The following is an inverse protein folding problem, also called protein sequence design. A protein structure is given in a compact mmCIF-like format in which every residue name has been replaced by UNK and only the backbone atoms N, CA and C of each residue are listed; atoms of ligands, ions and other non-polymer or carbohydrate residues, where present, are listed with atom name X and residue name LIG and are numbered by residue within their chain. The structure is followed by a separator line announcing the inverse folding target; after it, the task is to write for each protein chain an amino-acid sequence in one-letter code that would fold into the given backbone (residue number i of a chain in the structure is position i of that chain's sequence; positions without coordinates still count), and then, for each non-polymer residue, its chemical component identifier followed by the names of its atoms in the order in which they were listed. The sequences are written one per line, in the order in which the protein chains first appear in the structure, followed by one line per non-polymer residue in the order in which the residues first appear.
data_IF_705557890987
#
_entry.id   IF_705557890987
#
_cell.length_a   1.000
_cell.length_b   1.000
_cell.length_c   1.000
_cell.angle_alpha   90.00
_cell.angle_beta   90.00
_cell.angle_gamma   90.00
#
_symmetry.space_group_name_H-M   'P 1'
#
loop_
_entity.id
_entity.type
_entity.pdbx_description
1 polymer ?
#
# COMPACT_ATOMS: atom_id res chain seq x y z
N UNK A 1 -22.06 19.07 -39.08
CA UNK A 1 -21.69 17.44 -38.44
C UNK A 1 -20.05 17.19 -38.86
N UNK A 2 -19.30 17.81 -39.15
CA UNK A 2 -18.14 17.63 -39.76
C UNK A 2 -17.33 18.19 -38.23
N UNK A 3 -17.63 19.52 -37.69
CA UNK A 3 -16.77 20.02 -36.60
C UNK A 3 -16.58 18.93 -35.33
N UNK A 4 -17.25 18.03 -35.17
CA UNK A 4 -16.95 17.19 -33.78
C UNK A 4 -15.46 16.14 -34.13
N UNK A 5 -15.23 15.46 -35.49
CA UNK A 5 -14.40 14.86 -35.79
C UNK A 5 -12.56 15.80 -35.55
N UNK A 6 -12.65 16.85 -35.87
CA UNK A 6 -11.39 18.12 -35.95
C UNK A 6 -10.66 18.46 -35.03
N UNK A 7 -11.79 18.68 -33.53
CA UNK A 7 -11.22 19.27 -32.67
C UNK A 7 -10.74 18.68 -31.71
N UNK A 8 -11.51 17.32 -31.43
CA UNK A 8 -11.25 16.16 -30.34
C UNK A 8 -11.20 14.98 -30.53
N UNK A 9 -11.12 14.58 -31.41
CA UNK A 9 -10.72 13.30 -32.26
C UNK A 9 -9.03 12.78 -32.28
N UNK A 10 -8.13 14.20 -32.47
CA UNK A 10 -6.48 13.77 -32.70
C UNK A 10 -6.37 13.66 -31.38
N UNK A 11 -6.66 14.36 -30.48
CA UNK A 11 -6.06 14.60 -28.93
C UNK A 11 -6.47 12.77 -27.93
N UNK A 12 -7.48 12.35 -28.08
CA UNK A 12 -8.32 11.25 -27.77
C UNK A 12 -7.28 9.68 -28.43
N UNK A 13 -7.31 10.10 -29.53
CA UNK A 13 -6.31 9.03 -30.48
C UNK A 13 -4.55 8.84 -29.56
N UNK A 14 -4.25 9.96 -29.56
CA UNK A 14 -2.62 10.30 -29.23
C UNK A 14 -2.99 9.88 -28.25
N UNK A 15 -4.18 10.07 -27.12
CA UNK A 15 -3.85 9.46 -25.44
C UNK A 15 -3.84 8.70 -25.50
N UNK A 16 -4.92 7.73 -26.21
CA UNK A 16 -5.67 6.10 -25.58
C UNK A 16 -4.12 5.29 -26.35
N UNK A 17 -3.48 5.81 -27.45
CA UNK A 17 -2.61 5.03 -28.42
C UNK A 17 -0.98 4.86 -27.31
N UNK A 18 -0.68 5.94 -27.08
CA UNK A 18 0.21 6.35 -25.49
C UNK A 18 -0.30 5.38 -24.72
N UNK A 19 -1.35 5.26 -23.90
CA UNK A 19 -1.95 4.49 -22.85
C UNK A 19 -1.81 2.88 -23.11
N UNK A 20 -2.04 2.62 -24.23
CA UNK A 20 -2.01 1.02 -24.65
C UNK A 20 0.01 1.05 -24.79
N UNK A 21 0.80 1.48 -25.29
CA UNK A 21 1.86 1.84 -25.26
C UNK A 21 2.64 2.26 -24.16
N UNK A 22 2.31 2.29 -23.11
CA UNK A 22 2.69 1.94 -21.55
C UNK A 22 2.26 1.02 -21.10
N UNK A 23 1.29 -0.10 -21.59
CA UNK A 23 1.23 -1.46 -21.50
C UNK A 23 1.67 -2.41 -21.79
N UNK A 24 1.53 -2.29 -23.24
CA UNK A 24 1.91 -3.19 -24.52
C UNK A 24 3.81 -3.20 -24.35
N UNK A 25 4.12 -1.95 -23.62
CA UNK A 25 6.05 -1.85 -23.55
C UNK A 25 6.24 -2.50 -22.79
N UNK A 26 5.81 -3.35 -21.63
CA UNK A 26 5.93 -4.59 -21.00
C UNK A 26 6.02 -6.16 -21.18
N UNK A 27 5.01 -5.98 -22.68
CA UNK A 27 5.16 -7.70 -23.55
C UNK A 27 6.13 -6.76 -24.66
N UNK A 28 7.01 -6.13 -24.86
CA UNK A 28 8.23 -5.61 -26.12
C UNK A 28 7.21 -5.03 -27.20
N UNK A 29 6.08 -5.19 -27.28
CA UNK A 29 5.56 -4.77 -28.59
C UNK A 29 4.66 -3.35 -28.21
N UNK A 30 4.29 -3.19 -29.59
CA UNK A 30 3.69 -1.46 -29.54
C UNK A 30 2.85 -1.21 -30.73
N UNK A 31 1.92 -0.19 -30.63
CA UNK A 31 1.20 0.12 -31.70
C UNK A 31 1.55 1.68 -31.82
N UNK A 32 1.18 1.52 -33.58
CA UNK A 32 2.06 3.03 -34.08
C UNK A 32 0.44 4.08 -34.25
N UNK A 33 -0.50 3.21 -35.06
CA UNK A 33 -2.03 3.65 -35.33
C UNK A 33 -2.99 2.38 -35.04
N UNK A 34 -3.94 3.00 -33.93
CA UNK A 34 -4.58 2.49 -33.08
C UNK A 34 -5.94 1.88 -33.58
N UNK A 35 -5.91 2.43 -35.17
CA UNK A 35 -7.19 2.32 -35.77
C UNK A 35 -6.98 0.78 -36.64
N UNK A 36 -5.58 0.42 -37.52
CA UNK A 36 -5.23 -0.45 -37.95
C UNK A 36 -4.84 -1.78 -37.07
N UNK A 37 -3.46 -1.60 -35.77
CA UNK A 37 -2.80 -2.31 -35.26
C UNK A 37 -3.77 -3.16 -33.93
N UNK A 38 -5.08 -2.50 -34.03
CA UNK A 38 -6.04 -3.71 -33.32
C UNK A 38 -6.82 -4.64 -34.97
N UNK A 39 -6.92 -4.41 -35.53
CA UNK A 39 -8.04 -5.05 -36.61
C UNK A 39 -7.83 -6.74 -36.71
N UNK A 40 -6.43 -7.09 -36.15
CA UNK A 40 -6.09 -8.42 -36.14
C UNK A 40 -6.60 -9.18 -34.97
N UNK A 41 -6.81 -8.71 -33.59
CA UNK A 41 -7.19 -8.88 -32.08
C UNK A 41 -5.99 -9.30 -31.40
N UNK A 42 -4.78 -9.67 -31.96
CA UNK A 42 -3.66 -9.65 -31.35
C UNK A 42 -3.14 -9.02 -30.37
N UNK A 43 -2.95 -8.00 -31.04
CA UNK A 43 -2.87 -7.00 -29.73
C UNK A 43 -3.22 -6.45 -28.90
N UNK A 44 -4.85 -6.50 -29.27
CA UNK A 44 -5.58 -6.03 -28.20
C UNK A 44 -5.93 -7.64 -27.37
N UNK A 45 -5.43 -8.39 -27.61
CA UNK A 45 -5.90 -9.50 -26.70
C UNK A 45 -4.50 -9.24 -25.86
N UNK A 46 -3.02 -9.08 -26.24
CA UNK A 46 -2.56 -9.56 -25.02
C UNK A 46 -2.22 -8.09 -24.34
N UNK A 47 -2.57 -7.05 -24.76
CA UNK A 47 -3.11 -5.69 -24.62
C UNK A 47 -3.86 -6.00 -22.76
N UNK A 48 -5.20 -6.92 -22.84
CA UNK A 48 -5.85 -7.56 -22.00
C UNK A 48 -5.21 -8.20 -20.67
N UNK A 49 -4.31 -9.33 -21.85
CA UNK A 49 -3.62 -10.17 -20.88
C UNK A 49 -2.46 -9.26 -19.56
N UNK A 50 -1.97 -8.14 -20.36
CA UNK A 50 -1.10 -7.07 -19.30
C UNK A 50 -1.81 -6.36 -18.29
N UNK A 51 -3.25 -6.24 -18.69
CA UNK A 51 -3.62 -5.29 -17.56
C UNK A 51 -4.18 -6.23 -16.41
N UNK A 52 -4.57 -7.19 -16.65
CA UNK A 52 -5.64 -7.68 -16.42
C UNK A 52 -4.57 -8.91 -14.86
N UNK A 53 -3.21 -9.35 -15.89
CA UNK A 53 -2.59 -10.44 -15.19
C UNK A 53 -3.11 -11.41 -15.21
N UNK A 54 -4.33 -12.10 -15.78
CA UNK A 54 -4.55 -13.51 -17.01
C UNK A 54 -4.37 -13.42 -18.16
N UNK A 55 -4.16 -14.85 -18.49
CA UNK A 55 -4.32 -15.43 -19.81
C UNK A 55 -5.10 -15.39 -20.70
N UNK A 56 -5.44 -14.88 -21.37
CA UNK A 56 -6.51 -15.50 -22.92
C UNK A 56 -6.52 -17.10 -23.26
N UNK A 57 -7.75 -16.63 -23.89
CA UNK A 57 -7.61 -18.33 -24.73
C UNK A 57 -7.50 -18.16 -26.02
N UNK A 58 -6.52 -19.17 -26.50
CA UNK A 58 -5.12 -19.02 -27.37
C UNK A 58 -5.62 -18.22 -28.60
N UNK A 59 -4.71 -17.46 -29.55
CA UNK A 59 -4.99 -16.69 -30.76
C UNK A 59 -5.26 -17.84 -31.61
N UNK A 60 -5.93 -17.35 -32.93
CA UNK A 60 -6.25 -17.64 -34.18
C UNK A 60 -5.05 -17.23 -34.74
N UNK A 61 -4.11 -18.36 -35.92
CA UNK A 61 -2.93 -17.57 -36.35
C UNK A 61 -3.01 -17.04 -37.93
N UNK A 62 -4.45 -17.90 -37.96
CA UNK A 62 -4.40 -17.34 -39.59
C UNK A 62 -5.04 -15.89 -39.96
N UNK A 63 -4.20 -15.77 -41.27
CA UNK A 63 -4.89 -14.19 -42.21
C UNK A 63 -5.96 -13.99 -42.31
N UNK A 64 -6.81 -14.69 -42.37
CA UNK A 64 -7.91 -14.01 -42.94
C UNK A 64 -8.81 -13.49 -42.51
N UNK A 65 -9.95 -12.83 -43.23
CA UNK A 65 -10.72 -12.01 -41.87
C UNK A 65 -11.49 -12.93 -40.81
N UNK A 66 -11.60 -13.85 -40.74
CA UNK A 66 -12.76 -14.63 -40.09
C UNK A 66 -11.64 -15.66 -38.92
N UNK A 67 -10.64 -15.64 -38.91
CA UNK A 67 -9.73 -15.46 -37.61
C UNK A 67 -9.40 -14.29 -36.98
N UNK A 68 -9.42 -13.07 -37.57
CA UNK A 68 -9.03 -11.48 -37.27
C UNK A 68 -10.48 -11.11 -36.08
N UNK A 69 -11.68 -11.47 -37.01
CA UNK A 69 -12.65 -11.55 -36.33
C UNK A 69 -13.57 -12.13 -35.01
N UNK A 70 -12.53 -14.00 -35.13
CA UNK A 70 -12.24 -14.77 -33.60
C UNK A 70 -11.12 -14.42 -33.05
N UNK A 71 -10.55 -13.94 -33.46
CA UNK A 71 -9.70 -13.07 -32.27
C UNK A 71 -10.38 -11.81 -31.17
N UNK A 72 -10.75 -10.77 -31.95
CA UNK A 72 -11.17 -10.07 -31.38
C UNK A 72 -12.54 -9.99 -30.87
N UNK A 73 -13.49 -11.05 -30.95
CA UNK A 73 -14.51 -12.20 -30.50
C UNK A 73 -14.25 -12.38 -29.19
N UNK A 74 -12.84 -13.25 -29.22
CA UNK A 74 -11.91 -13.31 -27.74
C UNK A 74 -11.76 -12.65 -26.76
N UNK A 75 -11.41 -11.48 -27.21
CA UNK A 75 -10.92 -9.97 -26.56
C UNK A 75 -12.24 -9.77 -26.16
N UNK A 76 -13.43 -9.76 -26.68
CA UNK A 76 -14.52 -9.04 -26.16
C UNK A 76 -15.58 -9.69 -25.26
N UNK A 77 -15.59 -11.07 -25.47
CA UNK A 77 -16.37 -12.46 -24.60
C UNK A 77 -14.89 -12.08 -23.42
N UNK A 78 -13.89 -11.58 -23.30
CA UNK A 78 -13.18 -11.64 -22.09
C UNK A 78 -13.34 -9.98 -21.33
N UNK A 79 -13.16 -9.04 -22.22
CA UNK A 79 -14.12 -8.14 -21.32
C UNK A 79 -15.23 -8.01 -20.66
N UNK A 80 -16.36 -8.47 -21.82
CA UNK A 80 -17.61 -8.84 -21.11
C UNK A 80 -17.62 -9.63 -19.69
N UNK A 81 -16.89 -10.60 -19.38
CA UNK A 81 -16.38 -11.42 -18.32
C UNK A 81 -16.08 -10.76 -17.17
N UNK A 82 -15.77 -9.72 -17.21
CA UNK A 82 -15.09 -8.78 -16.48
C UNK A 82 -16.32 -7.79 -16.00
N UNK A 83 -18.17 -7.67 -16.41
CA UNK A 83 -18.23 -7.06 -15.91
C UNK A 83 -18.87 -6.11 -16.96
N UNK A 84 -18.48 -5.64 -17.82
CA UNK A 84 -18.46 -4.61 -19.01
C UNK A 84 -19.74 -4.81 -19.97
N UNK A 85 -20.56 -4.13 -20.29
CA UNK A 85 -21.44 -4.12 -20.89
C UNK A 85 -21.21 -3.20 -22.37
N UNK A 86 -20.51 -4.36 -23.21
CA UNK A 86 -20.16 -3.98 -23.84
C UNK A 86 -21.44 -3.83 -25.97
N UNK A 87 -22.18 -2.25 -25.02
CA UNK A 87 -23.60 -2.01 -26.25
C UNK A 87 -23.14 -1.11 -27.68
N UNK A 88 -23.55 -2.03 -28.82
CA UNK A 88 -22.95 -1.87 -29.69
C UNK A 88 -21.64 -1.71 -30.27
N UNK A 89 -20.79 -2.52 -29.56
CA UNK A 89 -19.63 -2.74 -30.20
C UNK A 89 -19.07 -4.33 -30.35
N UNK A 90 -19.36 -4.24 -32.13
CA UNK A 90 -19.59 -5.88 -32.63
C UNK A 90 -17.41 -5.82 -33.22
N UNK A 91 -17.31 -7.26 -33.21
CA UNK A 91 -15.61 -7.40 -33.32
C UNK A 91 -15.53 -7.14 -35.17
N UNK A 92 -16.71 -7.10 -35.95
CA UNK A 92 -16.88 -6.83 -37.39
C UNK A 92 -16.46 -5.41 -37.48
N UNK A 93 -16.91 -4.13 -37.06
CA UNK A 93 -16.53 -2.88 -36.11
C UNK A 93 -15.26 -2.39 -36.26
N UNK A 94 -14.61 -3.71 -35.56
CA UNK A 94 -12.93 -3.75 -34.97
C UNK A 94 -12.31 -4.23 -36.06
N UNK A 95 -12.61 -5.05 -36.80
CA UNK A 95 -11.77 -5.94 -37.55
C UNK A 95 -11.65 -4.93 -39.03
N UNK A 96 -12.99 -4.19 -39.57
CA UNK A 96 -13.15 -3.57 -40.46
C UNK A 96 -12.53 -1.77 -40.56
N UNK A 97 -12.38 -1.50 -39.40
CA UNK A 97 -11.17 -0.31 -38.95
C UNK A 97 -11.95 0.88 -38.43
N UNK A 98 -13.30 0.91 -37.97
CA UNK A 98 -14.19 1.72 -37.29
C UNK A 98 -13.78 2.36 -36.13
N UNK A 99 -12.76 3.45 -36.63
CA UNK A 99 -12.50 4.28 -35.07
C UNK A 99 -13.18 4.60 -34.41
N UNK A 100 -14.61 5.12 -34.49
CA UNK A 100 -15.37 5.45 -33.29
C UNK A 100 -15.89 4.42 -32.44
N UNK A 101 -15.80 2.87 -33.04
CA UNK A 101 -16.12 1.50 -32.41
C UNK A 101 -14.62 1.33 -31.96
N UNK A 102 -13.76 1.47 -32.38
CA UNK A 102 -11.73 1.36 -31.66
C UNK A 102 -12.20 2.25 -30.29
N UNK A 103 -12.00 3.41 -30.77
CA UNK A 103 -12.24 4.38 -29.46
C UNK A 103 -13.27 4.16 -28.37
N UNK A 104 -14.25 3.62 -29.02
CA UNK A 104 -15.31 3.54 -27.86
C UNK A 104 -15.08 2.18 -27.04
N UNK A 105 -14.48 0.50 -27.70
CA UNK A 105 -13.80 -0.10 -27.13
C UNK A 105 -12.72 0.35 -26.29
N UNK A 106 -11.71 0.97 -26.57
CA UNK A 106 -10.43 0.98 -25.89
C UNK A 106 -10.71 1.68 -24.58
N UNK A 107 -11.87 2.94 -24.82
CA UNK A 107 -12.45 3.78 -23.28
C UNK A 107 -12.67 2.88 -22.34
N UNK A 108 -13.59 1.98 -22.76
CA UNK A 108 -14.36 0.57 -21.34
C UNK A 108 -13.22 -0.25 -21.10
N UNK A 109 -12.28 -0.28 -21.96
CA UNK A 109 -11.43 -1.11 -21.24
C UNK A 109 -10.45 -0.30 -19.98
N UNK A 110 -9.87 0.92 -20.64
CA UNK A 110 -9.55 1.85 -19.69
C UNK A 110 -10.40 2.11 -18.40
N UNK A 111 -11.49 2.17 -18.89
CA UNK A 111 -12.78 2.61 -17.44
C UNK A 111 -12.69 1.52 -16.68
N UNK A 112 -12.75 0.18 -17.24
CA UNK A 112 -12.74 -1.00 -16.09
C UNK A 112 -11.67 -1.04 -15.86
N UNK A 113 -10.31 -1.40 -16.37
CA UNK A 113 -9.43 -1.69 -15.68
C UNK A 113 -8.20 -0.50 -15.26
N UNK A 114 -8.38 0.73 -14.93
CA UNK A 114 -7.48 1.64 -14.88
C UNK A 114 -8.55 2.51 -13.73
N UNK A 115 -9.88 2.77 -13.89
CA UNK A 115 -10.82 3.94 -13.14
C UNK A 115 -11.70 3.20 -12.19
N UNK A 116 -12.21 1.93 -12.84
CA UNK A 116 -13.43 1.41 -12.11
C UNK A 116 -13.01 0.78 -10.63
N UNK A 117 -11.86 0.32 -10.43
CA UNK A 117 -11.58 -0.07 -9.05
C UNK A 117 -11.11 0.86 -8.32
N UNK A 118 -10.81 2.42 -8.46
CA UNK A 118 -10.66 3.21 -7.88
C UNK A 118 -12.03 3.77 -7.07
N UNK A 119 -11.87 3.39 -5.86
CA UNK A 119 -12.70 3.55 -5.46
C UNK A 119 -12.65 4.64 -3.84
N UNK A 120 -13.33 5.85 -3.68
CA UNK A 120 -12.93 6.68 -2.32
C UNK A 120 -13.91 6.73 -1.93
N UNK A 121 -13.89 6.52 -0.31
CA UNK A 121 -15.54 6.79 0.07
C UNK A 121 -16.93 5.95 -0.95
N UNK A 122 -17.27 4.87 -0.98
CA UNK A 122 -18.24 4.55 -1.99
C UNK A 122 -18.74 5.21 -3.22
N UNK A 123 -18.17 5.98 -3.25
CA UNK A 123 -18.64 6.84 -4.50
C UNK A 123 -18.22 5.86 -5.75
N UNK A 124 -18.80 6.48 -7.22
CA UNK A 124 -18.36 6.04 -8.37
C UNK A 124 -17.18 6.33 -8.75
N UNK A 125 -16.97 5.20 -9.34
CA UNK A 125 -15.26 5.84 -10.03
C UNK A 125 -15.04 6.43 -10.51
N UNK A 126 -15.79 7.49 -11.24
CA UNK A 126 -15.39 8.81 -11.57
C UNK A 126 -15.31 9.85 -10.24
N UNK A 127 -15.86 9.84 -9.89
CA UNK A 127 -16.29 11.03 -8.15
C UNK A 127 -15.09 10.39 -7.35
N UNK A 128 -14.68 9.26 -7.22
CA UNK A 128 -13.86 8.79 -6.25
C UNK A 128 -12.44 9.42 -7.26
N UNK A 129 -12.08 9.19 -8.06
CA UNK A 129 -10.97 10.05 -8.81
C UNK A 129 -10.87 11.76 -8.41
N UNK A 130 -12.09 12.17 -8.87
CA UNK A 130 -12.44 13.48 -8.99
C UNK A 130 -12.29 14.14 -7.12
N UNK A 131 -12.77 13.15 -6.48
CA UNK A 131 -12.28 13.55 -5.13
C UNK A 131 -11.20 13.51 -4.42
N UNK A 132 -10.30 12.22 -5.09
CA UNK A 132 -9.09 12.42 -4.79
C UNK A 132 -8.13 13.23 -5.48
N UNK A 133 -8.66 14.06 -6.20
CA UNK A 133 -7.47 15.09 -6.77
C UNK A 133 -8.23 16.13 -6.51
N UNK A 134 -9.22 16.36 -5.96
CA UNK A 134 -9.88 17.71 -4.90
C UNK A 134 -9.19 17.21 -3.74
N UNK A 135 -8.97 16.50 -3.04
CA UNK A 135 -8.17 16.24 -1.66
C UNK A 135 -6.64 16.52 -1.69
N UNK A 136 -5.94 15.91 -2.70
CA UNK A 136 -4.79 16.23 -2.94
C UNK A 136 -4.09 17.53 -3.56
N UNK A 137 -5.13 18.07 -3.82
CA UNK A 137 -4.88 19.78 -4.48
C UNK A 137 -6.01 21.01 -3.30
N UNK A 138 -6.73 20.20 -2.51
CA UNK A 138 -7.27 21.48 -1.15
C UNK A 138 -6.23 22.25 -0.74
N UNK A 139 -4.42 22.19 -0.52
CA UNK A 139 -3.87 22.78 0.00
C UNK A 139 -3.54 24.51 -0.77
N UNK A 140 -4.18 24.15 -2.44
CA UNK A 140 -3.46 25.18 -3.23
C UNK A 140 -4.18 26.07 -3.74
N UNK A 141 -4.29 27.36 -3.02
CA UNK A 141 -5.65 28.22 -3.67
C UNK A 141 -5.78 28.37 -4.78
N UNK A 142 -5.11 28.46 -5.97
CA UNK A 142 -4.92 28.81 -7.06
C UNK A 142 -5.66 27.63 -8.06
N UNK A 143 -5.93 26.24 -7.46
CA UNK A 143 -6.53 25.22 -8.11
C UNK A 143 -7.54 24.99 -7.35
N UNK A 144 -8.97 24.81 -8.34
CA UNK A 144 -9.93 24.80 -8.74
C UNK A 144 -10.40 23.10 -9.01
N UNK A 145 -10.47 21.90 -9.00
CA UNK A 145 -10.49 20.80 -9.50
C UNK A 145 -12.27 20.46 -9.31
N UNK A 146 -13.10 20.83 -10.73
CA UNK A 146 -14.55 20.43 -10.91
C UNK A 146 -15.14 19.62 -11.75
N UNK A 147 -14.28 19.33 -12.39
CA UNK A 147 -14.50 18.30 -13.62
C UNK A 147 -12.93 17.70 -14.45
N UNK A 148 -13.19 17.09 -14.95
CA UNK A 148 -11.69 16.51 -16.16
C UNK A 148 -11.91 16.63 -17.43
N UNK A 149 -12.44 18.60 -17.58
CA UNK A 149 -12.10 19.66 -18.97
C UNK A 149 -11.18 20.79 -18.70
N UNK A 150 -12.52 21.58 -18.11
CA UNK A 150 -11.93 22.61 -18.05
C UNK A 150 -10.71 23.43 -16.87
N UNK A 151 -11.24 22.70 -15.93
CA UNK A 151 -10.63 22.69 -14.36
C UNK A 151 -8.80 22.32 -14.88
N UNK A 152 -8.29 21.25 -15.47
CA UNK A 152 -6.96 20.96 -15.95
C UNK A 152 -6.80 21.87 -16.65
N UNK A 153 -7.17 22.70 -17.62
CA UNK A 153 -6.32 23.82 -18.87
C UNK A 153 -5.50 24.65 -18.34
N UNK A 154 -5.31 25.04 -17.10
CA UNK A 154 -4.39 25.96 -16.69
C UNK A 154 -2.93 24.76 -15.97
N UNK A 155 -2.79 24.08 -16.42
CA UNK A 155 -2.10 22.65 -15.82
C UNK A 155 -1.35 22.92 -14.41
N UNK A 156 -2.13 23.90 -13.60
CA UNK A 156 -1.95 24.00 -12.67
C UNK A 156 -2.44 22.52 -11.31
N UNK A 157 -3.70 22.01 -11.48
CA UNK A 157 -3.92 20.77 -11.67
C UNK A 157 -3.38 19.64 -11.64
N UNK A 158 -2.15 19.98 -12.56
CA UNK A 158 -1.23 18.56 -12.81
C UNK A 158 0.38 19.12 -12.06
N UNK A 159 0.43 19.75 -11.79
CA UNK A 159 1.89 20.39 -11.32
C UNK A 159 1.39 20.13 -9.71
N UNK A 160 0.53 20.67 -9.24
CA UNK A 160 -0.14 20.61 -7.41
C UNK A 160 -0.15 19.02 -6.53
N UNK A 161 -1.18 18.04 -8.22
CA UNK A 161 -0.79 16.57 -7.95
C UNK A 161 0.51 16.00 -7.74
N UNK A 162 1.62 16.31 -8.50
CA UNK A 162 3.13 16.12 -8.52
C UNK A 162 3.28 16.88 -7.09
N UNK A 163 3.64 17.60 -7.30
CA UNK A 163 4.23 18.61 -6.25
C UNK A 163 3.30 17.81 -4.10
N UNK A 164 2.34 17.55 -4.58
CA UNK A 164 1.44 17.45 -3.19
C UNK A 164 2.30 15.33 -2.61
N UNK A 165 2.43 14.30 -4.02
CA UNK A 165 3.27 13.26 -3.62
C UNK A 165 4.89 13.31 -3.51
N UNK A 166 5.22 14.62 -4.09
CA UNK A 166 6.78 14.79 -4.46
C UNK A 166 7.34 16.12 -4.68
N UNK A 167 7.31 16.99 -3.32
CA UNK A 167 7.61 18.61 -3.95
C UNK A 167 8.93 18.65 -4.09
N UNK A 168 9.55 17.66 -4.12
CA UNK A 168 11.30 18.28 -4.42
C UNK A 168 11.25 17.79 -6.39
N UNK A 169 10.11 17.36 -6.74
CA UNK A 169 10.47 17.66 -8.63
C UNK A 169 10.02 18.64 -9.32
N UNK A 170 8.81 19.95 -8.22
CA UNK A 170 8.63 21.04 -8.91
C UNK A 170 8.77 22.04 -8.17
N UNK A 171 9.50 22.87 -8.60
CA UNK A 171 9.22 24.26 -7.48
C UNK A 171 7.59 25.29 -8.21
N UNK A 172 6.90 24.70 -7.27
CA UNK A 172 5.24 25.36 -7.65
C UNK A 172 5.35 27.03 -7.38
N UNK A 173 6.25 27.43 -6.68
CA UNK A 173 6.23 28.82 -6.64
C UNK A 173 6.29 29.44 -7.54
N UNK A 174 7.18 29.08 -8.51
CA UNK A 174 7.13 29.61 -9.83
C UNK A 174 6.14 29.23 -11.05
N UNK A 175 5.43 28.78 -10.71
CA UNK A 175 3.84 28.61 -11.77
C UNK A 175 3.36 29.70 -11.42
N UNK A 176 2.64 29.99 -12.64
CA UNK A 176 1.39 30.90 -12.70
C UNK A 176 0.34 30.55 -14.15
N UNK A 177 -0.80 31.11 -13.26
CA UNK A 177 -2.11 30.84 -14.00
C UNK A 177 -1.83 30.91 -15.64
N UNK A 178 -1.30 32.51 -16.00
CA UNK A 178 -1.18 32.99 -16.95
C UNK A 178 -0.03 32.09 -18.52
N UNK A 179 0.38 31.31 -18.12
CA UNK A 179 1.05 30.25 -18.71
C UNK A 179 0.85 29.04 -18.13
N UNK A 180 -0.38 28.38 -18.96
CA UNK A 180 -0.87 27.37 -19.33
C UNK A 180 0.42 25.97 -19.99
N UNK A 181 0.72 26.74 -20.67
CA UNK A 181 1.91 26.21 -21.90
C UNK A 181 2.93 25.21 -21.01
N UNK A 182 3.52 25.95 -20.42
CA UNK A 182 4.86 25.84 -19.67
C UNK A 182 4.64 24.98 -18.50
N UNK A 183 3.21 25.28 -17.97
CA UNK A 183 2.52 24.82 -16.53
C UNK A 183 2.27 23.26 -17.42
N UNK A 184 2.00 22.98 -17.86
CA UNK A 184 1.26 21.33 -18.57
C UNK A 184 3.00 20.56 -19.22
N UNK A 185 3.38 21.48 -20.00
CA UNK A 185 4.77 20.97 -20.59
C UNK A 185 6.07 20.50 -19.16
N UNK A 186 6.03 21.63 -18.17
CA UNK A 186 6.93 21.37 -16.89
C UNK A 186 6.26 20.17 -16.01
N UNK A 187 4.69 19.47 -15.92
CA UNK A 187 3.88 18.64 -15.72
C UNK A 187 3.91 17.08 -16.54
N UNK A 188 4.16 17.07 -17.58
CA UNK A 188 4.24 16.11 -18.34
C UNK A 188 5.81 15.72 -19.04
N UNK A 189 6.60 16.43 -18.41
CA UNK A 189 8.26 16.29 -18.63
C UNK A 189 8.65 15.33 -17.21
N UNK A 190 8.12 15.90 -15.64
CA UNK A 190 8.53 15.37 -14.70
C UNK A 190 7.59 14.00 -14.52
N UNK A 191 6.50 13.79 -15.19
CA UNK A 191 5.90 12.92 -14.89
C UNK A 191 6.51 12.00 -15.81
N UNK A 192 7.33 11.80 -17.47
CA UNK A 192 7.60 10.99 -17.89
C UNK A 192 8.89 10.19 -17.31
N UNK A 193 9.74 11.60 -17.08
CA UNK A 193 11.21 11.31 -16.57
C UNK A 193 11.10 10.62 -14.86
N UNK A 194 10.41 10.95 -13.91
CA UNK A 194 10.71 10.57 -12.55
C UNK A 194 9.47 9.72 -11.98
N UNK A 195 8.42 9.97 -13.20
CA UNK A 195 6.85 8.79 -12.64
C UNK A 195 6.88 7.64 -13.15
N UNK A 196 7.68 7.40 -14.59
CA UNK A 196 7.26 6.49 -15.56
C UNK A 196 6.24 6.63 -16.04
N UNK A 197 5.31 7.90 -15.98
CA UNK A 197 4.28 8.20 -16.54
C UNK A 197 4.42 8.80 -18.59
N UNK A 198 4.31 8.24 -19.52
CA UNK A 198 4.47 8.45 -20.40
C UNK A 198 3.78 9.68 -20.90
N UNK A 199 4.14 10.80 -21.59
CA UNK A 199 3.08 11.70 -22.02
C UNK A 199 2.07 11.54 -23.04
N UNK A 200 0.56 11.28 -22.55
CA UNK A 200 -0.37 11.05 -23.45
C UNK A 200 -1.45 12.06 -24.04
N UNK A 201 -1.03 13.27 -23.34
CA UNK A 201 -1.03 14.80 -23.64
C UNK A 201 -0.38 15.42 -24.26
N UNK A 202 -0.99 16.11 -24.91
CA UNK A 202 -0.08 17.31 -25.88
C UNK A 202 -1.05 18.62 -24.93
N UNK A 203 0.40 19.61 -24.62
CA UNK A 203 -0.02 20.97 -23.97
C UNK A 203 -0.72 21.99 -24.91
N UNK A 204 -0.38 21.96 -26.27
CA UNK A 204 -1.03 22.85 -27.19
C UNK A 204 -2.34 22.18 -27.56
N UNK A 205 -2.75 20.90 -27.55
CA UNK A 205 -3.59 20.67 -28.17
C UNK A 205 -4.61 20.90 -26.83
N UNK A 206 -4.40 20.98 -25.48
CA UNK A 206 -5.00 21.36 -24.45
C UNK A 206 -5.47 22.69 -24.45
N UNK A 207 -4.39 23.67 -24.65
CA UNK A 207 -4.29 25.45 -24.54
C UNK A 207 -5.22 25.63 -25.65
N UNK A 208 -5.36 24.72 -27.20
CA UNK A 208 -5.51 25.47 -28.10
C UNK A 208 -7.20 24.89 -28.20
N UNK A 209 -7.89 23.88 -27.59
CA UNK A 209 -8.97 23.63 -27.30
C UNK A 209 -10.12 24.30 -26.47
N UNK A 210 -10.84 24.80 -26.82
CA UNK A 210 -12.02 25.62 -25.84
C UNK A 210 -12.52 25.05 -24.52
N UNK A 211 -12.60 23.54 -25.00
CA UNK A 211 -12.94 22.21 -23.66
C UNK A 211 -12.11 20.89 -24.18
N UNK A 212 -11.00 20.90 -23.22
CA UNK A 212 -10.36 19.11 -23.28
C UNK A 212 -11.24 18.33 -23.11
N UNK A 213 -10.91 17.16 -23.91
CA UNK A 213 -11.81 16.03 -24.10
C UNK A 213 -11.39 15.39 -22.52
N UNK A 214 -12.72 14.60 -21.91
CA UNK A 214 -12.86 14.76 -20.48
C UNK A 214 -12.45 13.33 -20.35
N UNK A 215 -12.60 12.43 -21.18
CA UNK A 215 -11.96 10.81 -21.54
C UNK A 215 -10.05 10.92 -21.34
N UNK A 216 -9.45 11.42 -22.28
CA UNK A 216 -8.47 11.84 -22.30
C UNK A 216 -7.52 12.06 -20.93
N UNK A 217 -8.33 13.24 -20.55
CA UNK A 217 -7.94 13.78 -19.16
C UNK A 217 -8.01 12.96 -18.22
N UNK A 218 -9.02 12.26 -17.90
CA UNK A 218 -9.17 10.96 -16.66
C UNK A 218 -8.54 10.07 -17.19
N UNK A 219 -8.35 9.81 -18.53
CA UNK A 219 -7.22 8.58 -18.44
C UNK A 219 -5.99 8.94 -18.04
N UNK A 220 -5.27 9.81 -18.52
CA UNK A 220 -3.92 10.78 -17.99
C UNK A 220 -3.93 11.00 -16.41
N UNK A 221 -4.85 11.46 -15.83
CA UNK A 221 -4.80 11.47 -14.40
C UNK A 221 -5.11 10.18 -13.63
N UNK A 222 -5.72 9.06 -14.30
CA UNK A 222 -5.87 8.02 -13.60
C UNK A 222 -4.30 7.08 -13.47
N UNK A 223 -3.95 7.29 -14.62
CA UNK A 223 -2.32 6.60 -14.59
C UNK A 223 -1.18 7.69 -13.35
N UNK A 224 -1.76 9.18 -13.01
CA UNK A 224 -0.72 9.69 -11.73
C UNK A 224 -1.82 8.92 -10.76
N UNK A 225 -2.87 8.65 -11.02
CA UNK A 225 -3.76 8.01 -8.87
C UNK A 225 -2.77 6.27 -8.74
N UNK A 226 -2.68 6.05 -10.22
CA UNK A 226 -1.79 4.14 -9.74
C UNK A 226 -0.45 4.62 -9.63
N UNK A 227 -0.07 5.50 -9.79
CA UNK A 227 2.11 6.17 -9.92
C UNK A 227 1.62 5.96 -8.38
N UNK A 228 1.21 6.88 -7.87
CA UNK A 228 1.31 7.44 -6.40
C UNK A 228 0.45 6.70 -5.76
N UNK A 229 -0.59 5.58 -6.16
CA UNK A 229 -1.32 5.25 -4.87
C UNK A 229 -0.23 3.81 -4.89
N UNK A 230 0.27 2.84 -5.61
CA UNK A 230 1.54 2.30 -5.72
C UNK A 230 2.66 2.31 -5.18
N UNK A 231 3.01 3.76 -4.99
CA UNK A 231 3.86 4.09 -3.80
C UNK A 231 3.55 4.11 -2.70
N UNK A 232 2.55 4.70 -2.50
CA UNK A 232 2.47 4.57 -1.08
C UNK A 232 1.77 3.21 -0.82
N UNK A 233 1.28 2.51 -1.37
CA UNK A 233 0.74 0.85 -1.08
C UNK A 233 2.08 0.30 -0.38
N UNK A 234 3.24 0.31 -1.37
CA UNK A 234 4.69 -0.21 -1.42
C UNK A 234 5.33 0.35 -0.22
N UNK A 235 5.20 1.50 0.26
CA UNK A 235 5.57 2.31 1.82
C UNK A 235 5.17 1.85 2.73
N UNK A 236 4.00 1.62 2.49
CA UNK A 236 3.02 1.28 3.72
C UNK A 236 3.36 -0.45 3.92
N UNK A 237 3.53 -1.26 2.98
CA UNK A 237 3.97 -2.50 3.10
C UNK A 237 5.76 -2.82 3.92
N UNK A 238 6.14 -1.79 3.40
CA UNK A 238 7.66 -1.89 3.86
C UNK A 238 7.14 -1.03 4.85
N UNK A 239 6.54 0.00 5.52
CA UNK A 239 6.79 0.32 7.00
C UNK A 239 6.02 -0.93 7.70
N UNK A 240 5.28 -1.41 7.26
CA UNK A 240 5.11 -2.94 8.54
C UNK A 240 6.17 -4.03 8.27
N UNK A 241 6.97 -4.21 7.75
CA UNK A 241 7.89 -5.20 7.34
C UNK A 241 8.44 -4.44 8.12
N UNK A 242 9.13 -3.51 8.72
CA UNK A 242 10.20 -2.78 9.08
C UNK A 242 9.65 -2.26 10.98
N UNK A 243 8.51 -2.59 11.21
CA UNK A 243 7.54 -2.99 12.52
C UNK A 243 7.86 -4.53 12.79
N UNK A 244 7.64 -5.08 12.00
CA UNK A 244 7.67 -6.70 12.31
C UNK A 244 9.22 -6.96 12.76
N UNK A 245 10.23 -6.24 11.55
CA UNK A 245 11.41 -6.75 12.04
C UNK A 245 11.91 -6.31 13.34
N UNK A 246 11.53 -5.08 13.84
CA UNK A 246 11.91 -4.47 14.81
C UNK A 246 11.41 -5.42 16.20
N UNK A 247 10.08 -6.01 16.13
CA UNK A 247 9.80 -6.81 17.14
C UNK A 247 10.22 -7.98 17.03
N UNK A 248 10.84 -8.90 16.07
CA UNK A 248 11.65 -10.16 15.87
C UNK A 248 13.11 -9.24 16.75
N UNK A 249 13.86 -8.39 15.98
CA UNK A 249 15.18 -8.14 16.79
C UNK A 249 15.21 -8.03 18.35
N UNK A 250 13.97 -7.13 18.73
CA UNK A 250 13.86 -7.61 19.92
C UNK A 250 13.61 -8.87 21.17
N UNK A 251 12.66 -9.58 20.32
CA UNK A 251 12.55 -10.99 20.79
C UNK A 251 13.68 -11.96 20.49
N UNK A 252 14.84 -11.56 19.39
CA UNK A 252 15.86 -12.20 19.55
C UNK A 252 17.13 -11.63 20.71
N UNK A 253 17.33 -10.62 20.90
CA UNK A 253 17.64 -10.16 22.29
C UNK A 253 17.44 -10.63 23.61
N UNK A 254 15.95 -10.84 23.59
CA UNK A 254 15.26 -11.40 24.83
C UNK A 254 15.73 -12.65 25.22
N UNK A 255 15.86 -13.74 24.22
CA UNK A 255 16.02 -14.52 23.87
C UNK A 255 17.26 -14.94 24.41
N UNK A 256 18.52 -14.31 24.03
CA UNK A 256 19.96 -14.26 24.57
C UNK A 256 20.08 -14.09 25.93
N UNK A 257 19.29 -12.48 26.17
CA UNK A 257 19.25 -12.02 27.67
C UNK A 257 18.82 -13.47 28.69
N UNK A 258 17.54 -14.28 28.46
CA UNK A 258 17.18 -15.34 28.92
C UNK A 258 18.27 -16.43 28.91
N UNK A 259 18.52 -17.04 27.85
CA UNK A 259 19.94 -17.89 28.07
C UNK A 259 21.11 -17.36 28.87
N UNK A 260 21.25 -16.46 28.32
CA UNK A 260 22.53 -15.86 29.69
C UNK A 260 21.99 -15.68 31.00
N UNK A 261 21.02 -15.19 31.65
CA UNK A 261 20.40 -15.40 33.11
C UNK A 261 20.38 -17.24 32.92
N UNK A 262 19.40 -17.84 32.16
CA UNK A 262 19.82 -18.91 33.03
C UNK A 262 20.68 -20.39 32.92
N UNK A 263 21.76 -19.64 32.07
CA UNK A 263 23.32 -20.20 32.30
C UNK A 263 24.14 -19.62 33.30
N UNK A 264 23.76 -18.64 33.29
CA UNK A 264 24.42 -18.15 35.24
C UNK A 264 23.62 -18.62 35.78
N UNK A 265 22.46 -19.05 36.77
CA UNK A 265 21.82 -19.10 37.52
C UNK A 265 22.32 -20.66 37.11
N UNK A 266 22.48 -21.51 36.68
CA UNK A 266 22.63 -22.92 36.14
C UNK A 266 24.04 -23.29 37.11
N UNK A 267 24.74 -22.29 35.99
CA UNK A 267 26.07 -22.22 36.90
C UNK A 267 26.74 -22.23 37.90
N UNK A 268 25.80 -21.09 38.96
CA UNK A 268 25.99 -20.87 40.37
C UNK A 268 25.01 -21.92 41.10
N UNK A 269 24.04 -22.80 40.61
CA UNK A 269 23.68 -23.89 41.65
C UNK A 269 24.69 -24.95 41.59
N UNK A 270 24.91 -25.07 40.12
CA UNK A 270 26.00 -26.31 39.85
C UNK A 270 27.25 -25.74 41.08
N UNK A 271 27.57 -24.98 41.29
CA UNK A 271 29.04 -24.41 41.98
C UNK A 271 28.19 -24.67 43.93
N UNK A 272 27.29 -23.93 44.09
CA UNK A 272 26.72 -24.05 45.19
C UNK A 272 25.95 -25.07 45.80
N UNK A 273 25.40 -26.31 45.23
CA UNK A 273 24.69 -27.56 46.18
C UNK A 273 26.25 -28.20 46.38
N UNK A 274 27.24 -28.30 45.90
CA UNK A 274 28.25 -29.11 46.38
C UNK A 274 28.67 -28.39 48.40
N UNK A 275 29.27 -26.98 47.67
CA UNK A 275 29.36 -26.27 49.03
C UNK A 275 28.01 -25.88 50.24
N UNK A 276 26.89 -26.38 49.82
CA UNK A 276 26.15 -26.38 50.77
C UNK A 276 25.60 -28.01 51.49
N UNK A 277 25.72 -29.09 50.26
CA UNK A 277 26.07 -30.34 50.64
C UNK A 277 26.83 -31.03 51.72
N UNK A 278 28.70 -30.08 51.78
CA UNK A 278 29.52 -30.30 52.52
C UNK A 278 29.64 -29.73 53.82
N UNK A 279 28.96 -31.30 54.36
CA UNK A 279 28.49 -31.39 55.80
C UNK A 279 29.74 -31.80 56.80
N UNK A 280 31.25 -31.05 56.64
CA UNK A 280 32.75 -31.27 57.35
C UNK A 280 31.99 -30.35 58.70
N UNK A 281 32.22 -31.51 59.72
CA UNK A 281 32.22 -30.68 61.12
C UNK A 281 33.30 -29.47 61.74
N UNK A 282 32.62 -28.27 61.48
CA UNK A 282 34.00 -27.50 62.35
C UNK A 282 33.49 -26.92 63.45
N UNK A 283 34.70 -26.95 64.14
CA UNK A 283 34.40 -27.29 66.05
C UNK A 283 33.99 -26.09 66.55
N UNK A 284 32.89 -25.26 65.85
CA UNK A 284 32.28 -23.86 66.57
C UNK A 284 31.00 -23.70 65.53
N UNK A 285 30.12 -23.73 66.55
CA UNK A 285 28.75 -23.19 66.13
C UNK A 285 28.41 -21.77 65.68
N UNK A 286 27.66 -20.56 65.07
CA UNK A 286 28.00 -20.80 63.57
C UNK A 286 27.54 -19.33 62.82
N UNK A 287 28.61 -18.86 62.16
CA UNK A 287 28.34 -17.95 61.47
C UNK A 287 27.82 -18.26 60.20
N UNK A 288 27.57 -19.04 59.47
CA UNK A 288 26.90 -19.90 58.57
C UNK A 288 25.52 -19.58 58.59
N UNK A 289 25.07 -19.12 59.61
CA UNK A 289 23.12 -19.56 59.47
C UNK A 289 22.94 -18.01 58.68
N UNK A 290 23.67 -16.76 59.14
CA UNK A 290 23.42 -15.42 58.06
C UNK A 290 23.36 -15.43 57.02
N UNK A 291 25.14 -16.04 56.82
CA UNK A 291 25.76 -15.82 55.59
C UNK A 291 24.95 -16.68 53.98
N UNK A 292 24.36 -17.73 54.51
CA UNK A 292 23.30 -18.71 53.66
C UNK A 292 22.34 -17.90 53.06
N UNK A 293 21.62 -17.18 54.00
CA UNK A 293 20.52 -16.47 53.82
C UNK A 293 21.01 -15.06 52.84
N UNK A 294 21.72 -14.48 53.21
CA UNK A 294 21.92 -13.26 52.15
C UNK A 294 22.43 -13.43 50.94
N UNK A 295 23.57 -14.24 50.91
CA UNK A 295 23.49 -14.69 49.40
C UNK A 295 22.98 -15.25 48.49
N UNK A 296 21.79 -15.76 49.11
CA UNK A 296 20.93 -16.36 48.11
C UNK A 296 19.81 -15.45 47.36
N UNK A 297 19.78 -14.35 48.31
CA UNK A 297 18.32 -13.14 48.53
C UNK A 297 18.98 -12.76 46.42
N UNK A 298 19.62 -12.67 45.60
CA UNK A 298 20.34 -12.21 44.85
C UNK A 298 19.83 -12.66 43.55
N UNK A 299 19.90 -14.13 43.80
CA UNK A 299 20.02 -15.45 42.98
C UNK A 299 18.35 -15.75 42.90
N UNK A 300 17.29 -15.63 44.01
CA UNK A 300 16.09 -15.80 44.31
C UNK A 300 14.99 -14.50 43.26
N UNK A 301 15.83 -13.54 43.23
CA UNK A 301 15.57 -12.24 42.06
C UNK A 301 16.09 -12.89 40.82
N UNK A 302 16.99 -13.12 40.56
CA UNK A 302 17.61 -14.04 39.20
C UNK A 302 16.30 -14.98 38.36
N UNK A 303 15.19 -15.49 39.71
CA UNK A 303 15.15 -16.97 39.64
C UNK A 303 13.86 -16.05 38.98
N UNK A 304 13.27 -15.15 39.70
CA UNK A 304 11.70 -14.46 39.50
C UNK A 304 11.93 -13.91 38.32
N UNK A 305 12.87 -13.15 37.88
CA UNK A 305 13.43 -12.71 36.66
C UNK A 305 13.04 -13.48 35.25
N UNK A 306 13.97 -14.34 35.22
CA UNK A 306 13.90 -15.39 34.24
C UNK A 306 12.43 -16.37 34.31
N UNK A 307 11.64 -16.19 35.23
CA UNK A 307 10.43 -16.71 35.49
C UNK A 307 9.32 -16.14 34.37
N UNK A 308 9.59 -14.59 34.66
CA UNK A 308 8.87 -13.48 33.91
C UNK A 308 8.85 -13.52 32.74
N UNK A 309 10.24 -13.47 32.42
CA UNK A 309 10.65 -13.78 31.06
C UNK A 309 10.41 -14.34 30.03
N UNK A 310 10.19 -15.77 30.55
CA UNK A 310 9.84 -17.07 30.03
C UNK A 310 8.15 -16.71 29.66
N UNK A 311 7.48 -15.98 30.64
CA UNK A 311 6.05 -16.06 30.58
C UNK A 311 5.50 -14.70 29.52
N UNK A 312 6.29 -13.65 29.52
CA UNK A 312 6.65 -12.59 28.70
C UNK A 312 6.80 -13.14 27.52
N UNK A 313 7.64 -14.21 26.81
CA UNK A 313 8.47 -14.65 25.29
C UNK A 313 6.59 -15.64 25.30
N UNK A 314 6.23 -16.20 26.02
CA UNK A 314 5.38 -17.43 26.09
C UNK A 314 4.07 -16.61 25.38
N UNK A 315 3.45 -15.65 26.22
CA UNK A 315 2.09 -15.09 25.68
C UNK A 315 2.39 -13.55 24.79
N UNK A 316 3.43 -13.10 24.41
CA UNK A 316 3.74 -11.93 23.31
C UNK A 316 3.40 -10.50 24.48
N UNK A 317 2.92 -10.69 25.54
CA UNK A 317 2.96 -9.23 26.11
C UNK A 317 3.57 -9.04 26.99
N UNK A 318 3.82 -7.77 27.19
CA UNK A 318 4.59 -7.50 28.72
C UNK A 318 3.74 -7.15 29.68
N UNK A 319 3.48 -8.31 30.71
CA UNK A 319 2.80 -8.27 31.74
C UNK A 319 3.99 -7.87 33.04
N UNK A 320 3.60 -5.79 32.85
CA UNK A 320 3.74 -4.86 34.08
C UNK A 320 3.11 -5.25 35.65
N UNK A 321 2.63 -6.46 35.57
CA UNK A 321 2.40 -6.84 36.78
C UNK A 321 2.92 -7.99 38.21
N UNK A 322 3.77 -7.20 38.79
CA UNK A 322 4.19 -8.62 39.63
C UNK A 322 5.61 -7.70 40.05
N UNK A 323 5.17 -6.48 40.45
CA UNK A 323 5.92 -5.24 41.55
C UNK A 323 5.45 -5.77 42.73
N UNK A 324 4.49 -6.04 42.99
CA UNK A 324 3.43 -6.19 44.37
C UNK A 324 3.80 -6.78 45.31
N UNK A 325 4.55 -8.34 44.84
CA UNK A 325 4.68 -9.63 45.26
C UNK A 325 6.36 -9.58 46.38
N UNK A 326 7.11 -8.53 46.30
CA UNK A 326 8.65 -8.89 46.71
C UNK A 326 8.69 -8.26 48.33
N UNK A 327 7.04 -8.05 48.66
CA UNK A 327 6.76 -7.05 49.72
C UNK A 327 5.99 -8.00 50.95
N UNK A 328 5.75 -9.66 49.92
CA UNK A 328 5.10 -9.71 51.32
C UNK A 328 5.83 -11.25 51.80
N UNK A 329 6.99 -11.67 51.24
CA UNK A 329 7.88 -12.82 51.17
C UNK A 329 9.23 -12.12 52.53
N UNK A 330 8.93 -10.55 53.51
CA UNK A 330 10.10 -10.42 54.58
C UNK A 330 9.28 -10.04 55.71
N UNK A 331 8.22 -10.49 56.05
CA UNK A 331 7.55 -10.51 57.76
C UNK A 331 6.47 -11.62 58.00
N UNK A 332 7.70 -12.55 58.35
CA UNK A 332 6.77 -13.55 58.68
C UNK A 332 7.70 -14.63 59.72
N UNK A 333 7.97 -14.01 60.76
CA UNK A 333 7.93 -15.35 61.91
C UNK A 333 8.79 -14.08 63.02
N UNK A 334 8.15 -14.17 64.20
CA UNK A 334 7.99 -13.46 65.81
C UNK A 334 7.36 -12.41 65.91
N UNK A 335 6.53 -12.27 66.75
CA UNK A 335 5.90 -12.35 68.39
C UNK A 335 4.72 -12.65 68.49
N UNK A 336 5.10 -13.26 69.69
CA UNK A 336 3.42 -13.91 70.33
C UNK A 336 2.75 -13.28 71.23
N UNK A 337 0.93 -13.23 71.55
CA UNK A 337 0.19 -13.24 72.35
C UNK A 337 -0.27 -11.69 73.05
N UNK A 338 -1.19 -11.38 73.85
CA UNK A 338 -2.15 -12.56 73.12
C UNK A 338 -3.82 -11.58 73.44
N UNK A 339 -4.66 -12.31 73.19
CA UNK A 339 -5.97 -11.95 73.70
C UNK A 339 -6.96 -10.35 72.96
N UNK A 340 -8.17 -10.98 72.47
CA UNK A 340 -9.44 -10.41 72.78
C UNK A 340 -10.24 -9.18 71.82
N UNK A 341 -11.49 -9.55 71.85
CA UNK A 341 -12.53 -8.46 71.47
C UNK A 341 -12.32 -8.99 69.30
N UNK A 342 -13.46 -9.82 69.33
CA UNK A 342 -13.92 -9.81 67.65
C UNK A 342 -14.81 -8.57 67.55
N UNK A 343 -15.10 -8.75 66.48
CA UNK A 343 -16.33 -7.90 65.50
C UNK A 343 -16.75 -8.95 64.45
N UNK A 344 -17.75 -9.02 63.75
CA UNK A 344 -18.53 -9.79 62.38
C UNK A 344 -18.20 -8.94 61.14
N UNK A 345 -18.05 -9.52 60.17
CA UNK A 345 -18.10 -8.60 58.66
C UNK A 345 -19.76 -8.15 58.21
N UNK A 346 -19.66 -6.93 57.80
CA UNK A 346 -20.57 -6.32 56.88
C UNK A 346 -20.58 -6.34 55.51
N UNK A 347 -21.04 -6.82 54.67
CA UNK A 347 -20.84 -6.89 53.63
C UNK A 347 -21.64 -5.50 53.25
N UNK A 348 -20.85 -4.52 51.94
CA UNK A 348 -21.46 -4.08 51.09
C UNK A 348 -21.02 -4.46 49.61
N UNK A 349 -21.98 -4.38 48.52
CA UNK A 349 -21.99 -4.61 47.11
C UNK A 349 -21.43 -3.78 46.16
N UNK A 350 -20.75 -3.72 44.63
CA UNK A 350 -20.68 -3.22 43.47
C UNK A 350 -21.77 -3.02 42.68
N UNK A 351 -21.77 -1.35 43.07
CA UNK A 351 -22.35 -1.01 41.44
C UNK A 351 -21.49 -0.14 40.65
#
# INVERSE_FOLDING_TARGET
TVWWLRAGGGCRLGTFTAWCNSHLRKAGTQIENIEEDFRDGLKLMLLLEVISGERLAKPERGKMRVHKISNVNKALDFIASKGVKLVSIGAEEIVDGNVKMTLGMIWTIILRFAIQDISVEETSAKEGLLLWCQRKTAPYKNVNIQNFHISWKDGLGFCALIHRHRPELIDYGKLRKDDPLTNLNTAFDVAEKYLDIPKMLDAEDIVGTARPDEKAIMTYVSSFYHAFSGAQKAETAANRICKVLAVNQENEQLMEDYEKLASDLLEWIRRTIPWLENRAPENTIPRWLVERRVSTLPHLASLCSSALGLETIRNGRTLWLLGSSLAWWGVGVCLTRPEGVGFSPTSVSAQ
#
